data_IF_004623048631
#
_entry.id   IF_004623048631
#
_cell.length_a   1.000
_cell.length_b   1.000
_cell.length_c   1.000
_cell.angle_alpha   90.00
_cell.angle_beta   90.00
_cell.angle_gamma   90.00
#
_symmetry.space_group_name_H-M   'P 1'
#
loop_
_entity.id
_entity.type
_entity.pdbx_description
1 polymer ?
#
# COMPACT_ATOMS: atom_id res chain seq x y z
N UNK A 1 -20.64 -23.70 25.67
CA UNK A 1 -20.61 -22.77 25.60
C UNK A 1 -20.12 -22.07 25.62
N UNK A 2 -20.03 -22.43 25.41
CA UNK A 2 -19.66 -21.27 24.95
C UNK A 2 -19.04 -21.30 24.75
N UNK A 3 -18.79 -21.44 24.93
CA UNK A 3 -18.28 -21.17 23.98
C UNK A 3 -18.32 -20.70 23.42
N UNK A 4 -18.08 -20.70 23.72
CA UNK A 4 -17.17 -19.81 23.58
C UNK A 4 -16.83 -19.72 22.82
N UNK A 5 -16.48 -19.43 23.07
CA UNK A 5 -15.66 -19.41 22.81
C UNK A 5 -15.45 -19.07 22.06
N UNK A 6 -15.51 -19.44 22.48
CA UNK A 6 -14.66 -18.83 22.03
C UNK A 6 -14.50 -18.71 21.56
N UNK A 7 -14.43 -18.60 21.64
CA UNK A 7 -14.06 -18.14 21.47
C UNK A 7 -13.17 -18.05 21.05
N UNK A 8 -12.63 -18.32 21.30
CA UNK A 8 -12.22 -17.81 20.83
C UNK A 8 -11.59 -17.67 20.42
N UNK A 9 -11.71 -17.54 20.66
CA UNK A 9 -10.21 -17.16 20.09
C UNK A 9 -10.19 -16.77 20.14
N UNK A 10 -9.66 -16.81 20.34
CA UNK A 10 -9.15 -16.45 20.46
C UNK A 10 -8.29 -16.35 19.96
N UNK A 11 -8.30 -16.77 20.39
CA UNK A 11 -7.93 -16.16 20.41
C UNK A 11 -7.18 -16.02 20.10
N UNK A 12 -6.83 -16.54 20.24
CA UNK A 12 -6.47 -16.03 19.91
C UNK A 12 -5.52 -15.96 20.38
N UNK A 13 -5.29 -16.33 20.67
CA UNK A 13 -4.49 -15.70 20.20
C UNK A 13 -4.09 -15.64 19.76
N UNK A 14 -4.41 -16.04 19.58
CA UNK A 14 -3.40 -15.39 19.66
C UNK A 14 -2.13 -15.19 19.36
N UNK A 15 -2.27 -15.26 18.88
CA UNK A 15 -0.31 -15.13 18.53
C UNK A 15 -0.51 -13.57 18.55
N UNK A 16 -0.32 -12.81 19.60
CA UNK A 16 0.19 -11.67 19.17
C UNK A 16 1.29 -11.35 18.21
N UNK A 17 2.34 -12.02 18.28
CA UNK A 17 2.96 -11.96 17.07
C UNK A 17 2.80 -12.18 15.77
N UNK A 18 1.82 -11.85 15.50
CA UNK A 18 0.98 -12.38 14.31
C UNK A 18 1.37 -11.10 13.13
N UNK A 19 1.57 -11.32 12.32
CA UNK A 19 1.63 -10.30 10.91
C UNK A 19 0.71 -9.50 10.60
N UNK A 20 0.96 -8.15 10.92
CA UNK A 20 0.09 -7.90 10.01
C UNK A 20 0.14 -7.58 8.69
N UNK A 21 -1.43 -7.78 8.09
CA UNK A 21 -1.50 -8.29 6.33
C UNK A 21 -1.18 -6.92 5.66
N UNK A 22 -0.79 -6.38 4.92
CA UNK A 22 -0.57 -5.17 4.12
C UNK A 22 -1.45 -5.56 2.82
N UNK A 23 -2.19 -4.47 1.70
CA UNK A 23 -3.24 -5.08 0.85
C UNK A 23 -2.54 -4.53 -0.15
N UNK A 24 -2.88 -4.79 -0.94
CA UNK A 24 -2.10 -4.05 -2.52
C UNK A 24 -3.36 -2.56 -3.08
N UNK A 25 -3.00 -1.61 -2.83
CA UNK A 25 -3.37 -0.26 -3.29
C UNK A 25 -3.91 0.10 -4.64
N UNK A 26 -3.75 -1.02 -5.40
CA UNK A 26 -3.99 -1.11 -6.89
C UNK A 26 -4.09 -2.26 -7.30
N UNK A 27 -4.90 -2.59 -8.72
CA UNK A 27 -4.38 -3.70 -9.04
C UNK A 27 -4.02 -4.28 -10.05
N UNK A 28 -2.79 -4.86 -9.98
CA UNK A 28 -1.63 -5.20 -11.05
C UNK A 28 -0.72 -6.07 -10.62
N UNK A 29 0.19 -6.24 -11.60
CA UNK A 29 1.49 -6.94 -11.36
C UNK A 29 2.54 -6.58 -10.16
N UNK A 30 2.66 -7.18 -9.03
CA UNK A 30 3.86 -7.48 -8.19
C UNK A 30 4.66 -7.19 -8.65
N UNK A 31 6.13 -6.35 -8.41
CA UNK A 31 7.72 -6.21 -8.40
C UNK A 31 8.14 -6.07 -7.23
N UNK A 32 9.09 -6.38 -7.09
CA UNK A 32 10.66 -5.80 -5.76
C UNK A 32 10.43 -4.56 -5.63
N UNK A 33 10.60 -4.23 -4.96
CA UNK A 33 11.21 -2.42 -4.47
C UNK A 33 12.67 -2.30 -5.43
N UNK A 34 13.13 -3.04 -5.84
CA UNK A 34 14.39 -3.20 -6.41
C UNK A 34 14.11 -2.67 -7.80
N UNK A 35 13.09 -3.29 -8.44
CA UNK A 35 12.99 -2.70 -9.71
C UNK A 35 12.34 -1.52 -10.08
N UNK A 36 11.59 -0.61 -8.93
CA UNK A 36 10.82 0.54 -8.88
C UNK A 36 12.18 1.60 -9.89
N UNK A 37 11.51 2.43 -10.63
CA UNK A 37 12.75 3.29 -11.39
C UNK A 37 12.94 4.79 -10.34
N UNK A 38 13.04 4.39 -9.09
CA UNK A 38 13.27 5.49 -8.26
C UNK A 38 14.50 5.08 -7.39
N UNK A 39 15.57 5.89 -7.45
CA UNK A 39 16.53 4.86 -6.17
C UNK A 39 15.99 5.05 -5.18
N UNK A 40 15.46 5.72 -4.30
CA UNK A 40 15.06 6.13 -3.16
C UNK A 40 14.17 5.14 -2.61
N UNK A 41 13.55 4.53 -3.84
CA UNK A 41 12.71 3.60 -3.20
C UNK A 41 13.30 2.18 -3.51
N UNK A 42 13.88 1.85 -4.68
CA UNK A 42 14.84 0.65 -5.20
C UNK A 42 15.43 0.50 -4.17
N UNK A 43 16.17 1.12 -3.72
CA UNK A 43 17.29 1.20 -2.89
C UNK A 43 16.85 0.78 -1.23
N UNK A 44 15.54 0.72 -0.93
CA UNK A 44 14.96 0.84 0.16
C UNK A 44 15.28 2.31 1.06
N UNK A 45 15.76 2.89 0.89
CA UNK A 45 15.99 4.00 1.66
C UNK A 45 14.81 4.70 2.51
N UNK A 46 13.46 4.13 2.16
CA UNK A 46 12.37 5.01 3.02
C UNK A 46 11.89 4.20 3.68
N UNK A 47 12.14 2.52 3.44
CA UNK A 47 11.77 1.46 4.15
C UNK A 47 11.39 0.36 3.19
N UNK A 48 11.05 -0.94 3.62
CA UNK A 48 11.01 -1.90 2.85
C UNK A 48 9.97 -2.19 2.56
N UNK A 49 8.82 -3.06 1.34
CA UNK A 49 8.12 -3.60 1.13
C UNK A 49 8.04 -4.12 -0.26
N UNK A 50 6.63 -3.50 -1.17
CA UNK A 50 6.89 -4.11 -2.39
C UNK A 50 6.20 -3.11 -3.15
N UNK A 51 6.23 -3.11 -5.07
CA UNK A 51 5.38 -2.02 -5.80
C UNK A 51 4.58 -2.69 -6.43
N UNK A 52 3.45 -2.02 -7.30
CA UNK A 52 2.71 -2.68 -7.83
C UNK A 52 2.70 -1.46 -8.93
N UNK A 53 2.63 -2.43 -10.14
CA UNK A 53 2.54 -1.52 -11.53
C UNK A 53 1.14 -2.02 -12.55
N UNK A 54 0.34 -1.16 -12.14
CA UNK A 54 -1.57 -0.87 -13.12
C UNK A 54 -0.98 -1.58 -14.18
N UNK A 55 -2.10 -1.64 -14.96
CA UNK A 55 -1.71 -1.82 -16.77
C UNK A 55 -2.11 -0.57 -17.21
N UNK A 56 -1.36 -0.37 -18.52
CA UNK A 56 -1.17 0.70 -18.82
C UNK A 56 -2.81 1.50 -19.71
N UNK A 57 -3.28 0.37 -19.61
CA UNK A 57 -5.24 0.69 -20.18
C UNK A 57 -5.92 0.11 -19.26
N UNK A 58 -5.77 0.47 -17.51
CA UNK A 58 -6.28 0.63 -16.64
C UNK A 58 -7.82 1.68 -16.62
N UNK A 59 -7.56 2.57 -16.75
CA UNK A 59 -8.10 3.52 -17.22
C UNK A 59 -7.77 4.42 -15.59
N UNK A 60 -9.23 4.82 -15.19
CA UNK A 60 -9.19 5.36 -13.99
C UNK A 60 -9.90 4.05 -13.04
N UNK A 61 -8.34 4.01 -12.01
CA UNK A 61 -8.50 3.19 -10.60
C UNK A 61 -8.60 4.36 -9.81
N UNK A 62 -8.79 2.99 -8.37
CA UNK A 62 -9.02 3.96 -7.00
C UNK A 62 -8.11 3.10 -6.41
N UNK A 63 -7.18 3.98 -5.27
CA UNK A 63 -6.04 3.31 -4.91
C UNK A 63 -6.71 3.19 -3.36
N UNK A 64 -6.44 2.21 -3.10
CA UNK A 64 -7.18 1.56 -1.73
C UNK A 64 -6.24 1.67 -0.45
N UNK A 65 -6.50 2.05 0.70
CA UNK A 65 -5.82 1.91 2.06
C UNK A 65 -5.31 0.99 2.17
N UNK A 66 -3.70 0.38 2.51
CA UNK A 66 -3.06 -1.02 2.77
C UNK A 66 -3.35 -1.65 3.69
N UNK A 67 -3.65 -1.03 5.01
CA UNK A 67 -4.19 -1.67 6.60
C UNK A 67 -4.93 -0.76 7.13
N UNK A 68 -5.68 -1.06 7.92
CA UNK A 68 -6.93 -0.73 8.71
C UNK A 68 -5.73 0.43 9.87
N UNK A 69 -6.36 1.51 10.06
CA UNK A 69 -5.49 2.52 10.34
C UNK A 69 -5.89 3.99 10.25
N UNK A 70 -5.19 4.60 10.85
CA UNK A 70 -5.05 6.10 10.63
C UNK A 70 -4.79 6.75 9.50
N UNK A 71 -5.41 7.78 8.53
CA UNK A 71 -4.75 8.49 7.77
C UNK A 71 -3.81 9.34 8.66
N UNK A 72 -2.68 9.45 8.51
CA UNK A 72 -1.43 10.46 8.63
C UNK A 72 -1.29 11.58 7.72
N UNK A 73 -1.66 11.18 6.66
CA UNK A 73 -0.77 12.27 5.42
C UNK A 73 -1.44 11.62 4.42
N UNK A 74 -2.05 12.52 3.23
CA UNK A 74 -2.58 12.52 2.48
C UNK A 74 -2.27 13.50 1.65
N UNK A 75 -1.67 12.98 -0.01
CA UNK A 75 -1.50 14.20 -1.05
C UNK A 75 -2.05 13.46 -2.11
N UNK A 76 -2.43 14.42 -2.86
CA UNK A 76 -2.89 13.72 -4.64
C UNK A 76 -2.31 12.56 -4.94
N UNK A 77 -1.23 12.22 -4.76
CA UNK A 77 -0.28 10.91 -5.64
C UNK A 77 -0.06 10.27 -4.49
N UNK A 78 0.35 10.32 -3.21
CA UNK A 78 0.63 9.80 -1.98
C UNK A 78 -0.62 10.14 -0.36
N UNK A 79 0.07 8.77 0.03
CA UNK A 79 -0.57 8.60 1.62
C UNK A 79 -0.52 7.69 2.55
N UNK A 80 -0.40 8.32 3.19
CA UNK A 80 0.30 7.10 4.57
C UNK A 80 -1.18 6.93 5.85
N UNK A 81 -1.12 5.59 5.85
CA UNK A 81 -2.19 5.11 6.81
C UNK A 81 -0.74 4.54 8.05
N UNK A 82 -1.44 4.65 9.64
CA UNK A 82 -0.67 4.31 10.37
C UNK A 82 -1.46 3.40 10.79
N UNK A 83 -1.09 1.97 11.27
CA UNK A 83 -1.92 1.00 12.13
C UNK A 83 -1.57 1.24 13.80
N UNK A 84 -2.95 0.85 14.24
CA UNK A 84 -2.56 1.24 15.76
C UNK A 84 -1.80 1.14 16.55
N UNK A 85 -1.15 -0.47 16.22
CA UNK A 85 0.00 -1.09 16.90
C UNK A 85 1.62 -0.14 16.40
N UNK A 86 1.22 1.12 15.58
CA UNK A 86 2.45 1.61 15.63
C UNK A 86 2.69 1.68 13.96
N UNK A 87 3.35 0.64 13.18
CA UNK A 87 3.70 0.63 11.83
C UNK A 87 2.71 1.63 11.32
N UNK A 88 3.71 2.43 9.83
CA UNK A 88 2.83 2.97 8.99
C UNK A 88 3.44 2.37 7.68
N UNK A 89 2.65 2.90 6.91
CA UNK A 89 2.96 2.26 5.32
C UNK A 89 2.39 3.37 4.28
N UNK A 90 3.64 3.66 3.98
CA UNK A 90 3.42 4.93 2.62
C UNK A 90 2.60 4.06 0.89
N UNK A 91 1.80 4.69 0.89
CA UNK A 91 1.69 4.10 -1.44
C UNK A 91 1.83 5.62 -1.81
N UNK A 92 2.96 5.30 -2.44
CA UNK A 92 3.15 6.45 -3.36
C UNK A 92 2.34 5.85 -4.95
N UNK A 93 1.63 6.96 -5.50
CA UNK A 93 1.08 5.89 -6.76
C UNK A 93 1.74 6.56 -7.72
N UNK A 94 2.36 5.86 -8.68
CA UNK A 94 3.43 6.49 -9.57
C UNK A 94 4.79 6.81 -9.01
N UNK A 95 5.42 7.29 -10.26
CA UNK A 95 6.81 7.60 -9.75
C UNK A 95 7.13 9.51 -10.29
N UNK A 96 7.08 9.84 -9.50
CA UNK A 96 7.30 11.53 -10.10
C UNK A 96 6.48 12.14 -10.12
N UNK A 97 4.93 11.82 -10.09
CA UNK A 97 3.92 12.20 -9.83
C UNK A 97 3.37 13.38 -9.41
N UNK A 98 4.17 13.71 -8.11
CA UNK A 98 4.52 15.11 -7.62
C UNK A 98 4.40 16.03 -8.39
N UNK A 99 4.90 16.10 -9.43
CA UNK A 99 5.30 16.91 -10.04
C UNK A 99 3.95 17.46 -11.29
N UNK A 100 2.67 16.51 -11.38
CA UNK A 100 0.94 16.86 -12.16
C UNK A 100 1.06 18.02 -10.80
N UNK A 101 0.82 18.23 -9.69
CA UNK A 101 0.42 18.91 -9.26
C UNK A 101 -0.81 18.81 -8.91
N UNK A 102 -1.44 17.37 -8.51
CA UNK A 102 -2.60 17.03 -8.40
C UNK A 102 -3.54 16.62 -10.02
N UNK A 103 -2.93 16.81 -11.24
CA UNK A 103 -3.33 16.43 -12.04
C UNK A 103 -3.94 14.90 -12.30
N UNK A 104 -4.99 14.77 -12.84
CA UNK A 104 -5.28 13.26 -12.80
C UNK A 104 -5.57 12.16 -11.37
N UNK A 105 -5.23 12.75 -10.53
CA UNK A 105 -5.85 12.50 -9.02
C UNK A 105 -7.06 13.34 -8.54
N UNK A 106 -7.87 12.47 -7.65
CA UNK A 106 -8.36 12.97 -6.94
C UNK A 106 -8.69 12.42 -5.95
N UNK A 107 -8.24 13.39 -4.26
CA UNK A 107 -8.30 12.91 -2.95
C UNK A 107 -9.87 12.55 -2.52
N UNK A 108 -9.80 11.20 -1.94
CA UNK A 108 -11.42 10.96 -1.48
C UNK A 108 -10.97 11.13 -0.13
N UNK A 109 -9.99 10.25 0.75
CA UNK A 109 -9.83 10.28 2.07
C UNK A 109 -9.33 11.75 3.18
N UNK A 110 -9.27 11.99 4.00
CA UNK A 110 -8.86 12.50 4.68
C UNK A 110 -8.11 12.27 5.76
N UNK A 111 -6.87 13.43 5.54
CA UNK A 111 -5.68 13.23 7.41
C UNK A 111 -6.79 13.33 8.65
N UNK A 112 -6.81 12.26 9.47
CA UNK A 112 -7.39 11.94 10.59
C UNK A 112 -8.63 10.89 10.56
N UNK A 113 -8.68 10.46 9.01
CA UNK A 113 -9.60 9.25 9.03
C UNK A 113 -9.38 8.00 9.22
N UNK A 114 -9.93 7.28 10.35
CA UNK A 114 -9.96 5.98 10.08
C UNK A 114 -10.36 5.23 9.34
N UNK A 115 -9.66 4.24 8.56
CA UNK A 115 -10.05 3.48 7.33
C UNK A 115 -9.39 1.56 7.63
N UNK A 116 -10.55 0.89 6.74
CA UNK A 116 -9.84 -0.32 6.68
C UNK A 116 -9.25 -0.46 5.23
N UNK A 117 -8.39 -1.57 5.43
CA UNK A 117 -7.76 -2.12 4.06
C UNK A 117 -8.94 -2.49 3.19
N UNK A 118 -8.55 -1.92 2.32
CA UNK A 118 -9.63 -1.88 0.95
C UNK A 118 -10.42 -0.69 0.77
N UNK A 119 -10.45 0.49 2.04
CA UNK A 119 -10.83 1.49 1.66
C UNK A 119 -10.76 2.51 0.77
N UNK A 120 -11.40 3.56 0.40
CA UNK A 120 -10.80 4.32 -1.13
C UNK A 120 -10.39 5.60 -0.26
N UNK A 121 -8.91 5.43 -0.94
CA UNK A 121 -8.37 6.80 -0.64
C UNK A 121 -7.97 8.11 -1.56
N UNK A 122 -7.48 7.55 -2.76
CA UNK A 122 -7.41 8.72 -4.03
C UNK A 122 -7.70 7.86 -5.23
N UNK A 123 -7.99 8.56 -6.34
CA UNK A 123 -8.64 8.09 -7.40
C UNK A 123 -7.49 8.56 -8.56
N UNK A 124 -7.07 7.63 -9.54
CA UNK A 124 -5.90 7.97 -10.36
C UNK A 124 -6.51 7.54 -11.57
N UNK A 125 -6.34 8.55 -12.46
CA UNK A 125 -6.25 8.45 -14.41
C UNK A 125 -4.87 7.86 -14.82
N UNK A 126 -4.85 6.84 -15.10
CA UNK A 126 -3.72 5.65 -15.20
C UNK A 126 -3.27 6.24 -16.66
N UNK A 127 -4.25 6.37 -17.21
CA UNK A 127 -4.34 6.84 -19.12
C UNK A 127 -3.84 8.34 -18.99
N UNK A 128 -4.24 9.38 -17.87
CA UNK A 128 -3.32 10.76 -18.14
C UNK A 128 -2.09 10.74 -18.20
N UNK A 129 -1.51 10.03 -16.21
CA UNK A 129 -0.58 9.46 -15.92
C UNK A 129 0.61 8.82 -16.74
N UNK A 130 0.52 8.25 -17.75
CA UNK A 130 1.25 7.47 -18.67
C UNK A 130 1.34 8.78 -19.83
N UNK A 131 0.37 9.51 -20.11
CA UNK A 131 0.38 10.52 -21.17
C UNK A 131 1.45 11.17 -20.90
N UNK A 132 1.93 11.72 -19.66
CA UNK A 132 3.27 12.57 -19.08
C UNK A 132 3.88 12.01 -19.69
N UNK A 133 4.06 10.48 -19.73
CA UNK A 133 5.88 9.85 -19.92
C UNK A 133 5.73 9.36 -18.29
N UNK A 134 4.97 9.20 -17.46
CA UNK A 134 5.55 9.10 -15.65
C UNK A 134 5.12 7.30 -15.79
N UNK A 135 5.99 7.11 -14.80
CA UNK A 135 5.68 5.43 -14.75
C UNK A 135 4.16 5.66 -13.21
N UNK A 136 3.22 4.13 -13.72
CA UNK A 136 2.93 3.92 -12.85
C UNK A 136 3.00 2.91 -11.59
N UNK A 137 4.36 2.78 -11.86
CA UNK A 137 5.23 1.67 -10.62
C UNK A 137 4.54 2.43 -8.99
N UNK A 138 3.78 1.67 -8.39
CA UNK A 138 3.49 2.53 -7.21
C UNK A 138 4.14 1.83 -6.17
N UNK A 139 4.93 2.06 -5.36
CA UNK A 139 5.38 1.64 -4.16
C UNK A 139 4.80 1.86 -2.94
N UNK A 140 4.69 0.48 -2.22
CA UNK A 140 3.92 0.12 -0.86
C UNK A 140 4.81 0.03 -0.01
N UNK A 141 5.43 0.90 0.90
CA UNK A 141 6.71 0.77 1.84
C UNK A 141 6.47 0.79 3.30
N UNK A 142 6.98 0.07 3.87
CA UNK A 142 7.08 0.62 5.67
C UNK A 142 7.59 1.30 5.95
N UNK A 143 7.38 2.62 6.29
CA UNK A 143 7.97 3.26 6.93
C UNK A 143 9.40 2.82 8.59
N UNK A 144 10.42 3.29 8.26
CA UNK A 144 11.24 3.33 9.32
C UNK A 144 11.05 1.72 9.21
N UNK A 145 11.32 0.93 8.46
CA UNK A 145 11.45 -0.45 8.20
C UNK A 145 12.59 -0.95 7.37
N UNK A 146 13.33 -1.93 7.90
CA UNK A 146 14.78 -2.28 6.77
C UNK A 146 13.99 -3.16 5.40
N UNK A 147 14.83 -2.94 4.38
CA UNK A 147 14.04 -4.00 3.34
C UNK A 147 14.04 -5.25 3.30
N UNK A 148 15.29 -5.98 4.48
CA UNK A 148 14.79 -7.41 4.65
C UNK A 148 14.45 -8.20 5.45
N UNK A 149 13.63 -7.20 6.29
CA UNK A 149 12.50 -7.49 7.44
C UNK A 149 11.44 -8.08 6.55
N UNK A 150 11.24 -7.66 5.44
CA UNK A 150 9.73 -7.94 4.85
C UNK A 150 9.96 -8.83 3.83
N UNK A 151 8.82 -9.79 3.72
CA UNK A 151 8.93 -11.24 3.14
C UNK A 151 8.07 -10.55 1.84
N UNK A 152 9.10 -10.65 0.52
CA UNK A 152 8.85 -10.24 -0.81
C UNK A 152 7.81 -10.97 -1.24
N UNK A 153 6.52 -11.09 -1.42
CA UNK A 153 5.90 -11.43 -2.67
C UNK A 153 6.77 -12.17 -3.72
N UNK A 154 5.80 -12.88 -4.27
CA UNK A 154 6.96 -13.17 -5.93
C UNK A 154 6.57 -12.65 -6.52
N UNK A 155 7.65 -12.40 -7.42
CA UNK A 155 7.65 -10.69 -8.58
C UNK A 155 6.75 -11.73 -9.19
N UNK A 156 6.15 -10.47 -10.44
CA UNK A 156 5.21 -10.84 -11.54
C UNK A 156 3.73 -11.30 -11.23
N UNK A 157 3.67 -11.36 -9.91
CA UNK A 157 2.32 -12.14 -9.40
C UNK A 157 0.92 -11.16 -9.56
N UNK A 158 -0.30 -11.44 -9.87
CA UNK A 158 -1.25 -10.65 -9.90
C UNK A 158 -1.68 -10.26 -8.84
N UNK A 159 -2.33 -9.05 -8.61
CA UNK A 159 -3.33 -8.72 -7.41
C UNK A 159 -4.26 -7.64 -7.47
N UNK A 160 -5.33 -7.85 -6.82
CA UNK A 160 -6.46 -7.30 -7.07
C UNK A 160 -6.22 -6.07 -5.74
N UNK A 161 -6.80 -4.81 -6.03
CA UNK A 161 -6.93 -3.76 -5.05
C UNK A 161 -7.37 -4.57 -3.61
N UNK A 162 -6.96 -4.42 -2.71
CA UNK A 162 -7.50 -5.06 -1.16
C UNK A 162 -6.48 -6.34 -1.02
N UNK A 163 -6.55 -6.91 -2.08
CA UNK A 163 -5.65 -8.31 -2.27
C UNK A 163 -4.48 -8.17 -1.39
N UNK A 164 -4.21 -9.26 -0.98
CA UNK A 164 -3.18 -9.18 -0.23
C UNK A 164 -1.40 -9.05 -0.79
N UNK A 165 -0.84 -8.29 -0.43
CA UNK A 165 0.32 -7.41 -0.77
C UNK A 165 1.70 -8.18 0.28
N UNK A 166 1.74 -8.17 1.20
CA UNK A 166 2.79 -8.47 2.00
C UNK A 166 2.34 -8.86 3.25
N UNK A 167 3.25 -8.86 4.58
CA UNK A 167 2.80 -8.90 6.13
C UNK A 167 4.00 -8.34 6.29
N UNK A 168 3.58 -7.26 7.46
CA UNK A 168 4.69 -6.68 8.07
C UNK A 168 4.75 -7.07 9.29
N UNK A 169 6.24 -7.45 9.92
CA UNK A 169 6.74 -8.21 10.60
C UNK A 169 6.14 -8.22 12.20
N UNK A 170 5.66 -9.37 12.60
CA UNK A 170 5.09 -9.05 13.88
C UNK A 170 6.22 -8.92 15.13
N UNK A 171 5.65 -7.89 16.16
CA UNK A 171 6.75 -8.10 17.35
C UNK A 171 6.62 -8.77 18.43
#
# INVERSE_FOLDING_TARGET
MSAPDVSTPDVSTAAPAEAISVASPLPGRLVPLSEVPDPVFAKGLVGGGAAVIPDDDAGVLTAVAPLDGRVVKVMPHAYIVQHASGPAVLVHVGIDTVGLKGEGFTVIAQKGDQVRAGDPMISVDVTFVRSKNLSMCSPVVILDSKPEAIDSPASGARVEAGGHLFNLPGE
#
